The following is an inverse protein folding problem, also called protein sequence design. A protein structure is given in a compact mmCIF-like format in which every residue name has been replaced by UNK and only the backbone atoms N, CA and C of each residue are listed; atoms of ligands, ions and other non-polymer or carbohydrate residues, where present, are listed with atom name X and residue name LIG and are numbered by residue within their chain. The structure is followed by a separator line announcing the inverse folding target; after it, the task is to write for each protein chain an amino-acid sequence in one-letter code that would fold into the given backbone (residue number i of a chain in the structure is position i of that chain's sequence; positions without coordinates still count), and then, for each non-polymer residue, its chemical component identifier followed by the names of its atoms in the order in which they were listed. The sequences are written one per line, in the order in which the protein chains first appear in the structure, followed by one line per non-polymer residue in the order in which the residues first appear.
data_IF_750972222119
#
_entry.id   IF_750972222119
#
_cell.length_a   1.000
_cell.length_b   1.000
_cell.length_c   1.000
_cell.angle_alpha   90.00
_cell.angle_beta   90.00
_cell.angle_gamma   90.00
#
_symmetry.space_group_name_H-M   'P 1'
#
loop_
_entity.id
_entity.type
_entity.pdbx_description
1 polymer ?
#
# COMPACT_ATOMS: atom_id res chain seq x y z
N UNK A 1 -19.28 -9.54 -12.91
CA UNK A 1 -19.73 -8.57 -12.20
C UNK A 1 -19.91 -8.19 -10.89
N UNK A 2 -19.29 -8.74 -9.96
CA UNK A 2 -19.08 -8.76 -8.77
C UNK A 2 -18.32 -7.33 -8.03
N UNK A 3 -17.70 -6.55 -9.00
CA UNK A 3 -16.44 -6.00 -8.72
C UNK A 3 -17.12 -4.31 -7.82
N UNK A 4 -17.97 -4.34 -8.96
CA UNK A 4 -18.61 -2.73 -8.12
C UNK A 4 -19.28 -2.47 -7.02
N UNK A 5 -20.20 -3.68 -6.34
CA UNK A 5 -20.51 -3.69 -5.41
C UNK A 5 -19.40 -3.58 -4.24
N UNK A 6 -18.44 -4.95 -4.24
CA UNK A 6 -17.14 -4.38 -3.32
C UNK A 6 -16.72 -3.16 -3.32
N UNK A 7 -16.60 -2.18 -4.14
CA UNK A 7 -15.78 -1.02 -3.49
C UNK A 7 -16.31 -0.28 -3.19
N UNK A 8 -18.11 0.15 -3.48
CA UNK A 8 -19.29 0.63 -2.27
C UNK A 8 -18.32 0.81 -0.83
N UNK A 9 -18.33 -1.08 -0.44
CA UNK A 9 -18.61 -1.04 1.00
C UNK A 9 -17.50 -0.91 1.68
N UNK A 10 -16.31 -1.42 0.90
CA UNK A 10 -14.73 -1.00 0.79
C UNK A 10 -14.41 0.32 0.84
N UNK A 11 -14.97 0.90 -0.02
CA UNK A 11 -14.74 2.92 0.21
C UNK A 11 -15.60 3.23 1.66
N UNK A 12 -16.81 2.73 2.41
CA UNK A 12 -17.28 3.47 3.23
C UNK A 12 -16.37 3.08 4.67
N UNK A 13 -16.08 1.91 4.16
CA UNK A 13 -14.93 1.46 6.03
C UNK A 13 -13.82 2.21 5.81
N UNK A 14 -12.99 2.27 4.17
CA UNK A 14 -11.45 3.27 3.97
C UNK A 14 -11.66 4.32 4.84
N UNK A 15 -12.81 5.14 4.75
CA UNK A 15 -13.34 6.41 4.99
C UNK A 15 -13.61 6.80 5.88
N UNK A 16 -14.10 5.78 7.23
CA UNK A 16 -14.42 5.71 8.40
C UNK A 16 -12.99 5.73 9.42
N UNK A 17 -12.06 4.73 8.79
CA UNK A 17 -10.66 4.22 8.83
C UNK A 17 -9.99 5.64 8.87
N UNK A 18 -9.53 5.81 7.57
CA UNK A 18 -8.93 8.13 7.28
C UNK A 18 -9.42 8.86 8.59
N UNK A 19 -10.63 8.59 9.12
CA UNK A 19 -10.99 9.86 10.56
C UNK A 19 -10.43 9.29 11.66
N UNK A 20 -10.96 8.01 11.64
CA UNK A 20 -10.45 7.48 13.08
C UNK A 20 -8.96 7.40 13.54
N UNK A 21 -8.11 6.74 12.22
CA UNK A 21 -6.70 6.74 12.70
C UNK A 21 -5.80 7.46 12.96
N UNK A 22 -6.18 8.98 12.75
CA UNK A 22 -5.81 10.53 12.77
C UNK A 22 -5.66 10.75 14.73
N UNK A 23 -7.18 10.28 14.45
CA UNK A 23 -7.59 10.69 16.34
C UNK A 23 -7.17 9.56 17.08
N UNK A 24 -7.05 8.38 16.93
CA UNK A 24 -6.52 7.57 17.46
C UNK A 24 -4.69 7.93 17.73
N UNK A 25 -4.06 8.02 16.84
CA UNK A 25 -2.71 8.67 16.76
C UNK A 25 -2.19 9.55 17.43
N UNK A 26 -3.25 10.85 17.31
CA UNK A 26 -3.40 12.05 18.16
C UNK A 26 -3.29 11.38 19.85
N UNK A 27 -4.39 10.61 20.17
CA UNK A 27 -4.59 10.49 21.64
C UNK A 27 -3.84 9.38 22.13
N UNK A 28 -2.67 8.46 21.34
CA UNK A 28 -1.76 8.38 22.11
C UNK A 28 -0.74 8.98 22.06
N UNK A 29 -0.45 10.35 21.78
CA UNK A 29 1.13 11.01 21.33
C UNK A 29 1.65 10.64 20.65
N UNK A 30 1.39 10.11 19.48
CA UNK A 30 2.53 9.10 18.30
C UNK A 30 2.52 10.52 17.63
N UNK A 31 1.87 11.40 17.70
CA UNK A 31 2.03 12.62 16.19
C UNK A 31 2.68 13.89 17.38
N UNK A 32 2.66 13.63 18.42
CA UNK A 32 3.20 15.04 18.98
C UNK A 32 5.01 14.91 18.69
N UNK A 33 5.50 13.38 18.67
CA UNK A 33 6.50 12.71 18.52
C UNK A 33 7.22 13.64 17.61
N UNK A 34 6.77 13.94 16.27
CA UNK A 34 6.78 14.38 14.97
C UNK A 34 7.49 16.21 14.95
N UNK A 35 8.51 16.12 14.20
CA UNK A 35 8.98 17.77 14.47
C UNK A 35 8.88 18.06 12.89
N UNK A 36 7.55 17.21 12.34
CA UNK A 36 7.29 17.93 11.16
C UNK A 36 5.95 19.04 10.87
N UNK A 37 5.33 19.02 11.74
CA UNK A 37 4.01 19.80 12.51
C UNK A 37 3.00 19.77 12.02
N UNK A 38 2.96 18.39 12.12
CA UNK A 38 1.73 17.65 11.69
C UNK A 38 0.61 18.13 12.97
N UNK A 39 -0.07 19.10 13.60
CA UNK A 39 -0.88 19.36 15.03
C UNK A 39 -2.08 18.95 14.60
N UNK A 40 -2.76 18.91 13.26
CA UNK A 40 -4.41 18.88 12.94
C UNK A 40 -4.35 17.33 12.89
N UNK A 41 -5.40 16.91 13.66
CA UNK A 41 -6.08 15.62 13.35
C UNK A 41 -7.09 15.86 12.27
N UNK A 42 -6.29 16.20 10.87
CA UNK A 42 -6.85 15.69 9.53
C UNK A 42 -7.44 14.40 9.32
N UNK A 43 -8.21 14.08 8.36
CA UNK A 43 -8.20 12.87 8.31
C UNK A 43 -7.66 12.78 7.11
N UNK A 44 -6.69 11.35 6.76
CA UNK A 44 -6.01 10.80 5.85
C UNK A 44 -7.01 11.11 4.16
N UNK A 45 -5.77 11.67 3.21
CA UNK A 45 -6.24 11.85 2.40
C UNK A 45 -6.15 10.01 1.45
N UNK A 46 -7.10 9.48 1.25
CA UNK A 46 -7.73 8.73 0.15
C UNK A 46 -7.54 8.64 -0.79
N UNK A 47 -6.55 7.91 -1.59
CA UNK A 47 -6.75 7.33 -3.07
C UNK A 47 -6.90 6.01 -3.36
N UNK A 48 -8.19 5.85 -3.98
CA UNK A 48 -8.63 4.76 -5.09
C UNK A 48 -7.80 4.82 -6.23
N UNK A 49 -7.09 3.62 -6.42
CA UNK A 49 -6.58 3.30 -7.27
C UNK A 49 -7.42 2.30 -7.76
N UNK A 50 -7.21 2.45 -9.41
CA UNK A 50 -8.82 1.51 -10.21
C UNK A 50 -7.55 1.03 -11.69
N UNK A 51 -8.33 -0.21 -12.08
CA UNK A 51 -7.23 -0.40 -13.35
C UNK A 51 -5.79 -1.51 -13.08
N UNK A 52 -5.48 -1.75 -11.61
CA UNK A 52 -4.45 -2.57 -11.05
C UNK A 52 -4.98 -4.27 -11.69
N UNK A 53 -4.07 -4.62 -12.13
CA UNK A 53 -3.38 -5.96 -12.39
C UNK A 53 -4.65 -6.89 -10.65
N UNK A 54 -5.34 -7.57 -10.84
CA UNK A 54 -5.52 -8.44 -9.88
C UNK A 54 -4.87 -9.91 -9.82
N UNK A 55 -5.12 -10.19 -8.50
CA UNK A 55 -4.54 -11.67 -8.13
C UNK A 55 -5.59 -13.00 -9.01
N UNK A 56 -5.03 -14.19 -9.82
CA UNK A 56 -6.02 -15.27 -9.53
C UNK A 56 -5.21 -16.26 -8.67
N UNK A 57 -3.79 -16.26 -8.43
CA UNK A 57 -3.27 -17.33 -7.41
C UNK A 57 -2.88 -17.04 -6.08
N UNK A 58 -2.00 -17.81 -5.55
CA UNK A 58 -1.20 -17.45 -3.66
C UNK A 58 -0.03 -16.83 -4.10
N UNK A 59 -0.28 -15.47 -4.91
CA UNK A 59 1.18 -15.19 -4.99
C UNK A 59 1.24 -13.63 -4.10
N UNK A 60 0.06 -13.29 -3.14
CA UNK A 60 -0.35 -12.20 -2.79
C UNK A 60 0.55 -11.18 -1.91
N UNK A 61 1.60 -11.81 -1.27
CA UNK A 61 3.31 -11.22 -1.04
C UNK A 61 3.72 -10.31 -2.73
N UNK A 62 4.15 -10.77 -3.42
CA UNK A 62 4.44 -10.39 -4.94
C UNK A 62 3.86 -9.38 -5.57
N UNK A 63 2.67 -9.45 -5.24
CA UNK A 63 1.67 -8.63 -5.24
C UNK A 63 1.67 -7.15 -4.61
N UNK A 64 1.52 -7.17 -3.09
CA UNK A 64 1.81 -6.40 -2.32
C UNK A 64 3.16 -5.79 -2.35
N UNK A 65 4.06 -6.40 -2.47
CA UNK A 65 5.62 -6.05 -2.46
C UNK A 65 5.78 -4.58 -3.93
N UNK A 66 5.20 -5.37 -5.06
CA UNK A 66 5.05 -4.49 -6.07
C UNK A 66 4.03 -3.40 -5.99
N UNK A 67 2.87 -3.25 -5.44
CA UNK A 67 2.24 -2.31 -5.49
C UNK A 67 2.61 -1.31 -4.33
N UNK A 68 3.33 -1.32 -3.21
CA UNK A 68 4.44 -0.88 -2.29
C UNK A 68 5.62 -0.08 -3.17
N UNK A 69 6.60 -0.91 -4.44
CA UNK A 69 7.37 -0.50 -4.95
C UNK A 69 6.93 0.95 -6.19
N UNK A 70 5.55 0.47 -6.61
CA UNK A 70 4.37 1.50 -7.24
C UNK A 70 4.20 2.48 -6.50
N UNK A 71 3.90 2.26 -5.48
CA UNK A 71 3.54 3.32 -4.80
C UNK A 71 4.78 4.55 -4.34
N UNK A 72 5.77 3.99 -3.72
CA UNK A 72 7.37 4.36 -3.65
C UNK A 72 7.58 5.07 -4.61
N UNK A 73 7.90 4.68 -5.80
CA UNK A 73 8.79 5.35 -6.53
C UNK A 73 8.19 5.99 -7.97
N UNK A 74 6.30 5.53 -7.72
CA UNK A 74 5.80 6.03 -9.40
C UNK A 74 6.32 5.06 -10.41
N UNK A 75 6.81 4.00 -10.59
CA UNK A 75 6.77 3.29 -11.73
C UNK A 75 5.55 2.59 -11.79
N UNK A 76 4.42 2.50 -13.20
CA UNK A 76 3.61 1.94 -13.65
C UNK A 76 3.72 0.31 -12.65
N UNK A 77 2.59 -0.11 -12.60
CA UNK A 77 2.64 -1.37 -12.17
C UNK A 77 2.50 -2.29 -13.91
N UNK A 78 3.52 -1.69 -14.42
CA UNK A 78 3.10 -2.33 -15.99
C UNK A 78 3.09 -4.27 -15.86
N UNK A 79 2.64 -4.51 -17.19
CA UNK A 79 2.45 -5.81 -17.22
C UNK A 79 3.26 -6.76 -16.85
N UNK A 80 3.98 -6.56 -16.09
CA UNK A 80 5.08 -7.26 -14.96
C UNK A 80 4.31 -8.75 -14.61
N UNK A 81 3.39 -8.61 -13.54
CA UNK A 81 2.40 -9.77 -13.47
C UNK A 81 2.16 -10.65 -14.15
N UNK A 82 2.82 -10.92 -15.10
CA UNK A 82 2.43 -11.57 -16.28
C UNK A 82 3.88 -12.81 -16.39
N UNK A 83 4.97 -12.13 -15.15
CA UNK A 83 6.34 -13.06 -14.92
C UNK A 83 6.43 -13.16 -13.28
N UNK A 84 5.69 -13.84 -12.39
CA UNK A 84 5.67 -13.67 -11.22
C UNK A 84 6.59 -14.21 -10.30
N UNK A 85 7.72 -14.97 -11.14
CA UNK A 85 8.84 -15.94 -11.21
C UNK A 85 9.76 -14.90 -10.64
N UNK A 86 10.18 -13.92 -12.41
CA UNK A 86 10.94 -13.18 -12.25
C UNK A 86 11.12 -11.86 -11.55
N UNK A 87 9.78 -11.47 -11.11
CA UNK A 87 9.53 -10.74 -9.98
C UNK A 87 10.18 -11.11 -8.43
N UNK A 88 9.59 -12.19 -8.22
CA UNK A 88 9.90 -12.98 -7.06
C UNK A 88 11.89 -13.23 -6.93
N UNK A 89 12.29 -13.87 -7.72
CA UNK A 89 13.16 -13.31 -7.92
C UNK A 89 14.31 -12.60 -8.21
N UNK A 90 14.06 -10.83 -8.70
CA UNK A 90 14.41 -9.55 -8.58
C UNK A 90 14.25 -9.07 -6.73
N UNK A 91 13.19 -9.75 -6.45
CA UNK A 91 13.13 -8.99 -5.00
C UNK A 91 13.57 -10.25 -4.35
N UNK A 92 13.75 -11.05 -4.50
CA UNK A 92 14.89 -12.25 -3.49
C UNK A 92 16.53 -11.20 -3.25
N UNK A 93 17.12 -10.91 -5.04
CA UNK A 93 18.01 -10.44 -5.03
C UNK A 93 18.58 -9.18 -4.19
N UNK A 94 17.32 -7.97 -4.73
CA UNK A 94 17.63 -7.08 -3.47
C UNK A 94 17.42 -7.19 -2.65
N UNK A 95 16.59 -8.35 -1.83
CA UNK A 95 17.14 -8.74 -0.04
C UNK A 95 18.47 -8.95 0.49
N UNK A 96 18.61 -10.12 -0.92
CA UNK A 96 20.10 -10.39 -0.22
C UNK A 96 21.33 -9.58 -0.49
N UNK A 97 20.99 -8.47 -1.83
CA UNK A 97 22.21 -7.29 -1.74
C UNK A 97 21.73 -6.06 -0.77
N UNK A 98 20.67 -6.19 0.04
CA UNK A 98 20.73 -5.17 0.95
C UNK A 98 21.24 -5.80 2.53
N UNK A 99 21.25 -7.49 2.15
CA UNK A 99 22.13 -7.82 3.69
C UNK A 99 23.32 -7.91 3.51
N UNK A 100 23.71 -7.86 2.00
CA UNK A 100 25.39 -7.92 2.00
C UNK A 100 25.76 -6.24 2.34
N UNK A 101 25.08 -5.56 1.79
CA UNK A 101 25.57 -4.20 2.18
C UNK A 101 25.65 -3.54 3.41
N UNK A 102 24.65 -4.33 4.31
CA UNK A 102 24.83 -3.90 6.24
C UNK A 102 25.93 -4.45 6.45
#
# INVERSE_FOLDING_TARGET
MGGAHQTIHVKKNVEAYSELIPHFLSRIDFLGSRSDGILAVDSFEIRMVAGLPTQDNTDCDVFTAAFAEYLIEGREISKVVNDIDAIRSRYGALLWDYEKKK
#
